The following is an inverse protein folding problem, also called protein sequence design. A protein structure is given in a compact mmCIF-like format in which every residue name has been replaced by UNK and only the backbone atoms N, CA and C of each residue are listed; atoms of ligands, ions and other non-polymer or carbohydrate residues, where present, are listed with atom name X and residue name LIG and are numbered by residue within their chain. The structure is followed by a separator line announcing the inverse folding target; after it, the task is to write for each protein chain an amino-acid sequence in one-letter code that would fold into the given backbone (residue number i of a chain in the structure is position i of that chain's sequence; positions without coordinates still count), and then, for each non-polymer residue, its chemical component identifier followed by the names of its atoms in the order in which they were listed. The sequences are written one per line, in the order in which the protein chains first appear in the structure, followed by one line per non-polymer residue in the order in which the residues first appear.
data_IF_340763928824
#
_entry.id   IF_340763928824
#
_cell.length_a   1.000
_cell.length_b   1.000
_cell.length_c   1.000
_cell.angle_alpha   90.00
_cell.angle_beta   90.00
_cell.angle_gamma   90.00
#
_symmetry.space_group_name_H-M   'P 1'
#
loop_
_entity.id
_entity.type
_entity.pdbx_description
1 polymer ?
#
# COMPACT_ATOMS: atom_id res chain seq x y z
N UNK A 1 15.42 14.96 7.88
CA UNK A 1 16.02 13.74 8.66
C UNK A 1 14.96 13.23 9.50
N UNK A 2 14.80 11.49 9.40
CA UNK A 2 14.33 10.90 10.81
C UNK A 2 14.85 10.72 11.87
N UNK A 3 14.03 11.13 12.80
CA UNK A 3 14.50 10.70 14.25
C UNK A 3 14.96 9.53 14.53
N UNK A 4 15.93 9.64 15.63
CA UNK A 4 16.75 8.26 15.85
C UNK A 4 15.68 7.35 16.60
N UNK A 5 14.51 7.94 17.61
CA UNK A 5 13.75 6.86 17.74
C UNK A 5 12.85 6.58 17.40
N UNK A 6 12.44 6.77 16.01
CA UNK A 6 11.98 6.71 14.85
C UNK A 6 12.57 5.63 14.67
N UNK A 7 13.50 5.37 13.86
CA UNK A 7 14.17 4.12 13.08
C UNK A 7 14.20 3.24 13.94
N UNK A 8 14.18 3.43 15.47
CA UNK A 8 14.31 2.37 16.57
C UNK A 8 13.38 1.43 16.64
N UNK A 9 11.85 2.40 16.75
CA UNK A 9 10.99 1.96 17.00
C UNK A 9 10.52 1.19 15.73
N UNK A 10 10.18 1.68 14.48
CA UNK A 10 10.15 1.01 13.02
C UNK A 10 10.74 0.51 12.72
N UNK A 11 12.26 -0.68 13.63
CA UNK A 11 12.69 -1.45 13.37
C UNK A 11 12.47 -2.99 14.20
N UNK A 12 12.11 -2.27 15.37
CA UNK A 12 11.38 -3.20 16.56
C UNK A 12 10.05 -3.61 16.43
N UNK A 13 9.14 -2.72 15.22
CA UNK A 13 7.85 -3.28 15.04
C UNK A 13 7.93 -4.59 14.66
N UNK A 14 6.66 -5.07 15.10
CA UNK A 14 6.57 -6.47 14.70
C UNK A 14 5.87 -6.61 13.48
N UNK A 15 5.13 -5.56 12.97
CA UNK A 15 3.93 -5.53 11.78
C UNK A 15 5.67 -5.12 10.56
N UNK A 16 6.15 -4.52 10.83
CA UNK A 16 7.46 -4.14 9.56
C UNK A 16 8.30 -5.22 9.66
N UNK A 17 8.44 -6.05 10.19
CA UNK A 17 8.67 -7.78 10.34
C UNK A 17 7.90 -8.67 9.55
N UNK A 18 7.12 -8.49 9.67
CA UNK A 18 5.68 -9.57 9.03
C UNK A 18 5.38 -8.66 7.82
N UNK A 19 5.28 -7.27 7.37
CA UNK A 19 5.15 -7.05 6.04
C UNK A 19 6.20 -7.58 5.02
N UNK A 20 7.01 -7.81 5.82
CA UNK A 20 8.89 -8.14 4.80
C UNK A 20 8.50 -9.41 4.92
N UNK A 21 8.19 -9.93 5.54
CA UNK A 21 7.90 -11.62 5.83
C UNK A 21 7.09 -11.96 4.50
N UNK A 22 5.74 -11.36 4.87
CA UNK A 22 4.84 -11.54 3.38
C UNK A 22 5.12 -10.54 2.40
N UNK A 23 5.95 -9.88 2.33
CA UNK A 23 6.36 -9.65 0.75
C UNK A 23 5.87 -8.13 0.14
N UNK A 24 5.10 -7.37 1.58
CA UNK A 24 4.41 -6.15 1.35
C UNK A 24 5.74 -4.63 1.84
N UNK A 25 5.55 -3.90 0.71
CA UNK A 25 5.89 -2.99 0.81
C UNK A 25 6.14 -2.19 1.81
N UNK A 26 4.83 -2.19 2.84
CA UNK A 26 4.79 -1.43 4.36
C UNK A 26 3.78 -1.92 5.14
N UNK A 27 3.94 -1.79 5.85
CA UNK A 27 2.77 -2.60 7.09
C UNK A 27 1.77 -2.09 6.90
N UNK A 28 1.23 -1.05 6.28
CA UNK A 28 -0.03 -0.40 6.15
C UNK A 28 -1.18 -1.53 5.43
N UNK A 29 -0.63 -2.11 4.28
CA UNK A 29 -1.26 -3.28 4.08
C UNK A 29 -2.18 -4.34 4.90
N UNK A 30 -1.75 -4.75 6.08
CA UNK A 30 -2.42 -5.60 7.02
C UNK A 30 -3.65 -4.44 7.24
N UNK A 31 -3.35 -3.12 7.55
CA UNK A 31 -4.82 -2.31 7.48
C UNK A 31 -6.17 -2.41 6.68
N UNK A 32 -5.66 -2.53 5.17
CA UNK A 32 -6.96 -2.33 4.09
C UNK A 32 -6.81 -3.95 3.96
N UNK A 33 -6.57 -4.72 4.53
CA UNK A 33 -6.94 -6.22 4.32
C UNK A 33 -7.64 -6.30 5.28
N UNK A 34 -7.64 -5.75 6.56
CA UNK A 34 -8.42 -5.81 8.01
C UNK A 34 -10.17 -5.10 7.70
N UNK A 35 -9.82 -3.74 6.98
CA UNK A 35 -10.88 -2.91 5.79
C UNK A 35 -11.78 -3.50 5.35
N UNK A 36 -10.81 -4.29 4.23
CA UNK A 36 -12.02 -5.28 3.51
C UNK A 36 -12.42 -6.23 3.88
N UNK A 37 -11.46 -7.19 4.42
CA UNK A 37 -12.59 -8.19 5.40
C UNK A 37 -13.60 -7.48 6.31
N UNK A 38 -13.98 -6.45 6.63
CA UNK A 38 -15.05 -6.23 7.10
C UNK A 38 -16.06 -5.36 6.18
N UNK A 39 -15.66 -5.22 5.20
CA UNK A 39 -16.49 -3.63 4.67
C UNK A 39 -16.83 -4.33 2.34
N UNK A 40 -15.40 -5.06 2.66
CA UNK A 40 -15.81 -5.69 1.16
C UNK A 40 -15.73 -4.51 -0.08
N UNK A 41 -14.92 -3.81 0.31
CA UNK A 41 -15.01 -2.21 -0.70
C UNK A 41 -14.09 -2.42 -2.10
N UNK A 42 -12.69 -3.35 -1.91
CA UNK A 42 -12.09 -3.25 -3.12
C UNK A 42 -12.77 -4.66 -4.02
N UNK A 43 -13.06 -5.75 -3.73
CA UNK A 43 -13.59 -6.81 -4.68
C UNK A 43 -14.91 -6.17 -5.45
N UNK A 44 -15.73 -5.20 -4.68
CA UNK A 44 -16.14 -4.95 -5.52
C UNK A 44 -16.34 -3.25 -6.49
N UNK A 45 -15.25 -3.39 -6.57
CA UNK A 45 -14.79 -1.97 -7.13
C UNK A 45 -13.91 -1.92 -8.60
N UNK A 46 -14.49 -1.11 -9.69
CA UNK A 46 -13.62 -1.70 -10.81
C UNK A 46 -12.49 -0.08 -10.83
N UNK A 47 -12.43 1.30 -10.28
CA UNK A 47 -11.73 2.45 -10.31
C UNK A 47 -11.62 2.71 -8.85
N UNK A 48 -10.37 2.43 -9.01
CA UNK A 48 -9.86 2.93 -7.37
C UNK A 48 -8.69 4.46 -7.28
N UNK A 49 -8.90 5.26 -6.73
CA UNK A 49 -8.19 6.58 -6.35
C UNK A 49 -7.38 6.34 -5.17
N UNK A 50 -6.06 5.95 -4.92
CA UNK A 50 -4.92 5.94 -3.79
C UNK A 50 -4.39 7.43 -3.78
N UNK A 51 -4.52 8.03 -2.71
CA UNK A 51 -3.92 9.12 -2.58
C UNK A 51 -2.75 9.08 -1.22
N UNK A 52 -1.45 9.50 -1.64
CA UNK A 52 -0.09 9.13 -0.75
C UNK A 52 0.04 7.60 -0.78
N UNK A 53 0.18 7.17 -1.96
CA UNK A 53 0.05 5.80 -2.09
C UNK A 53 1.81 4.88 -2.14
N UNK A 54 3.09 6.06 -2.09
CA UNK A 54 4.33 5.71 -1.18
C UNK A 54 4.43 5.25 -0.34
N UNK A 55 4.59 3.90 -0.19
CA UNK A 55 5.84 3.25 -1.38
C UNK A 55 4.66 2.40 -2.17
N UNK A 56 3.67 1.77 -1.57
CA UNK A 56 2.73 1.00 -2.44
C UNK A 56 1.81 -0.10 -1.73
N UNK A 57 2.27 0.25 -0.53
CA UNK A 57 1.58 -1.44 0.04
C UNK A 57 -0.01 -1.42 0.25
N UNK A 58 -0.71 -0.72 -0.16
CA UNK A 58 -2.13 -0.95 -0.27
C UNK A 58 -2.09 -1.35 -1.48
N UNK A 59 -1.82 -0.40 -2.33
CA UNK A 59 -1.61 -1.10 -4.12
C UNK A 59 -1.37 -2.25 -4.29
N UNK A 60 -0.30 -3.27 -3.63
CA UNK A 60 -0.45 -4.37 -3.59
C UNK A 60 -1.39 -5.07 -3.40
N UNK A 61 -1.77 -4.64 -1.96
CA UNK A 61 -3.63 -5.29 -1.83
C UNK A 61 -4.42 -5.80 -2.62
N UNK A 62 -4.52 -4.50 -3.10
CA UNK A 62 -5.67 -3.82 -4.06
C UNK A 62 -5.28 -5.11 -5.43
N UNK A 63 -4.24 -5.09 -6.13
CA UNK A 63 -3.77 -5.93 -7.02
C UNK A 63 -4.03 -7.08 -6.75
N UNK A 64 -3.83 -8.06 -5.52
CA UNK A 64 -3.86 -9.14 -5.30
C UNK A 64 -5.20 -9.21 -5.12
N UNK A 65 -6.55 -8.75 -4.74
CA UNK A 65 -7.51 -9.05 -4.14
C UNK A 65 -8.62 -8.65 -5.29
N UNK A 66 -8.26 -7.71 -5.92
CA UNK A 66 -8.56 -7.44 -7.17
C UNK A 66 -7.98 -7.19 -8.80
N UNK A 67 -7.59 -8.43 -9.16
CA UNK A 67 -6.86 -8.42 -10.30
C UNK A 67 -7.51 -7.61 -11.84
N UNK A 68 -9.00 -7.60 -11.72
CA UNK A 68 -9.56 -6.60 -12.76
C UNK A 68 -9.90 -4.89 -12.45
N UNK A 69 -9.28 -4.61 -11.31
CA UNK A 69 -9.36 -3.29 -10.63
C UNK A 69 -8.39 -2.63 -11.37
N UNK A 70 -8.85 -0.99 -11.87
CA UNK A 70 -7.89 0.13 -12.58
C UNK A 70 -7.74 1.09 -11.57
N UNK A 71 -6.37 1.25 -10.74
CA UNK A 71 -5.54 2.20 -9.93
C UNK A 71 -5.34 3.28 -10.42
N UNK A 72 -5.80 4.11 -10.10
CA UNK A 72 -5.11 5.88 -10.01
C UNK A 72 -4.30 6.04 -8.89
N UNK A 73 -3.05 6.44 -9.33
CA UNK A 73 -2.42 6.68 -7.79
C UNK A 73 -1.08 7.83 -7.54
N UNK A 74 -1.54 8.74 -7.00
CA UNK A 74 -1.10 9.73 -7.05
C UNK A 74 -0.20 9.69 -5.59
N UNK A 75 1.18 10.24 -5.37
CA UNK A 75 2.19 10.85 -4.25
C UNK A 75 3.33 11.91 -4.91
N UNK A 76 3.70 12.51 -4.02
CA UNK A 76 4.73 13.35 -3.72
C UNK A 76 6.11 12.63 -4.38
N UNK A 77 6.15 10.96 -3.57
CA UNK A 77 7.00 10.74 -3.93
C UNK A 77 7.16 9.08 -4.70
N UNK A 78 8.41 8.83 -5.11
CA UNK A 78 8.34 7.69 -6.03
C UNK A 78 7.62 6.66 -5.71
N UNK A 79 6.93 5.43 -6.09
CA UNK A 79 6.02 4.77 -5.53
C UNK A 79 7.52 3.24 -5.60
N UNK A 80 7.26 2.68 -4.84
CA UNK A 80 8.15 1.08 -5.64
C UNK A 80 7.69 -0.45 -6.26
N UNK A 81 6.28 -0.11 -5.25
CA UNK A 81 5.35 -1.33 -6.47
C UNK A 81 5.18 -0.53 -7.80
N UNK A 82 5.18 -1.58 -8.93
CA UNK A 82 4.70 -1.06 -10.01
C UNK A 82 3.67 -2.64 -10.12
N UNK A 83 2.89 -2.17 -11.19
CA UNK A 83 1.84 -3.04 -11.62
C UNK A 83 1.24 -2.57 -12.76
N UNK A 84 0.93 -3.61 -13.72
CA UNK A 84 0.04 -2.86 -15.28
C UNK A 84 -1.12 -2.37 -14.87
N UNK A 85 -1.83 -2.51 -13.89
CA UNK A 85 -2.85 -2.04 -13.58
C UNK A 85 -3.03 -0.50 -12.66
N UNK A 86 -1.59 0.17 -12.70
CA UNK A 86 -1.69 1.22 -11.95
C UNK A 86 -1.12 2.08 -13.17
N UNK A 87 -1.52 3.17 -12.62
CA UNK A 87 -1.54 4.44 -13.78
C UNK A 87 -0.73 5.56 -12.50
N UNK A 88 0.61 5.45 -12.14
CA UNK A 88 1.46 6.27 -11.41
C UNK A 88 1.43 7.54 -11.21
N UNK A 89 0.77 8.33 -10.74
CA UNK A 89 1.25 9.55 -11.21
C UNK A 89 2.38 10.58 -9.76
N UNK A 90 3.23 11.26 -10.13
CA UNK A 90 4.06 11.93 -9.00
C UNK A 90 3.93 12.93 -9.54
N UNK A 91 3.13 13.77 -8.43
CA UNK A 91 2.20 14.93 -7.99
C UNK A 91 2.27 15.82 -7.24
N UNK A 92 2.13 16.76 -6.80
CA UNK A 92 2.09 17.80 -5.35
C UNK A 92 -0.02 17.81 -5.53
#
# INVERSE_FOLDING_TARGET
MKSKKWIQRNSQDIYVQKAKKAGYFSRSAFKLLEIENKFHLILKSKNILELGSSPGGWSQVICELNKQSKIDAFDLLTMKFKHENINFLRQD
#
